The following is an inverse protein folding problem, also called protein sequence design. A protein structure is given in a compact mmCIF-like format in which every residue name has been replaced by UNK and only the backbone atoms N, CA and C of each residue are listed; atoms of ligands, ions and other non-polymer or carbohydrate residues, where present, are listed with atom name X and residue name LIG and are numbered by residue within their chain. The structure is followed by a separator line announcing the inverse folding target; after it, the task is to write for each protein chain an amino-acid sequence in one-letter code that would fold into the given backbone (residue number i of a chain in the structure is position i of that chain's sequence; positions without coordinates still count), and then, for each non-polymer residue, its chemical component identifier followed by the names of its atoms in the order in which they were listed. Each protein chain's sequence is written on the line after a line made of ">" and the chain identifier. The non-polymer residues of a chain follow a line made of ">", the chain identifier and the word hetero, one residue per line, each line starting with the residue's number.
data_IF_263987513580
#
_entry.id   IF_263987513580
#
_cell.length_a   1.000
_cell.length_b   1.000
_cell.length_c   1.000
_cell.angle_alpha   90.00
_cell.angle_beta   90.00
_cell.angle_gamma   90.00
#
_symmetry.space_group_name_H-M   'P 1'
#
loop_
_entity.id
_entity.type
_entity.pdbx_description
1 polymer ?
#
# COMPACT_ATOMS: atom_id res chain seq x y z
N UNK A 1 -22.11 6.41 -25.52
CA UNK A 1 -21.12 5.68 -25.83
C UNK A 1 -20.03 4.54 -25.13
N UNK A 2 -19.86 3.15 -25.31
CA UNK A 2 -19.49 2.10 -24.18
C UNK A 2 -17.85 2.06 -24.41
N UNK A 3 -17.24 2.87 -23.54
CA UNK A 3 -15.77 3.20 -23.16
C UNK A 3 -15.25 1.83 -23.38
N UNK A 4 -14.64 1.04 -23.84
CA UNK A 4 -13.89 -0.14 -23.80
C UNK A 4 -12.69 0.23 -22.79
N UNK A 5 -12.51 -0.34 -21.52
CA UNK A 5 -11.66 -0.16 -20.85
C UNK A 5 -10.60 -1.17 -20.86
N UNK A 6 -9.83 -1.34 -21.51
CA UNK A 6 -8.56 -1.71 -22.45
C UNK A 6 -7.49 -1.74 -21.34
N UNK A 7 -7.58 -2.59 -20.15
CA UNK A 7 -6.74 -3.10 -18.78
C UNK A 7 -5.67 -3.80 -19.77
N UNK A 8 -4.74 -2.96 -20.38
CA UNK A 8 -3.20 -3.63 -21.03
C UNK A 8 -2.18 -4.27 -19.82
N UNK A 9 -2.76 -5.48 -20.37
CA UNK A 9 -1.89 -6.95 -19.64
C UNK A 9 -0.36 -6.67 -19.54
N UNK A 10 0.28 -6.66 -18.90
CA UNK A 10 1.75 -6.18 -19.00
C UNK A 10 2.20 -4.36 -18.28
N UNK A 11 1.01 -3.93 -18.17
CA UNK A 11 1.24 -2.25 -17.63
C UNK A 11 2.55 -2.64 -16.30
N UNK A 12 3.69 -2.38 -16.15
CA UNK A 12 4.88 -2.80 -14.69
C UNK A 12 3.64 -1.34 -13.93
N UNK A 13 3.03 -1.86 -13.16
CA UNK A 13 2.17 -0.48 -12.38
C UNK A 13 3.02 -0.16 -11.48
N UNK A 14 3.48 1.12 -12.06
CA UNK A 14 4.44 1.96 -10.92
C UNK A 14 3.85 1.80 -10.01
N UNK A 15 2.46 2.05 -9.16
CA UNK A 15 1.75 2.53 -8.02
C UNK A 15 1.31 0.97 -7.74
N UNK A 16 0.80 1.09 -6.10
CA UNK A 16 0.15 -0.01 -5.63
C UNK A 16 -0.74 0.55 -4.76
N UNK A 17 -1.63 0.22 -4.91
CA UNK A 17 -3.18 0.89 -3.97
C UNK A 17 -3.22 -0.41 -2.58
N UNK A 18 -3.29 0.10 -1.61
CA UNK A 18 -3.25 0.13 0.15
C UNK A 18 -4.46 0.09 0.15
N UNK A 19 -5.30 -1.14 1.07
CA UNK A 19 -6.93 0.15 1.49
C UNK A 19 -7.06 -1.18 2.90
N UNK A 20 -7.19 -0.68 4.02
CA UNK A 20 -7.46 -1.38 5.39
C UNK A 20 -8.95 -1.13 5.14
N UNK A 21 -9.96 -2.64 5.71
CA UNK A 21 -10.98 -2.59 5.69
C UNK A 21 -11.27 -3.56 7.05
N UNK A 22 -12.08 -2.86 8.10
CA UNK A 22 -12.25 -3.57 9.27
C UNK A 22 -13.54 -4.96 8.62
N UNK A 23 -13.64 -5.63 9.75
CA UNK A 23 -14.34 -6.96 9.52
C UNK A 23 -15.71 -6.90 8.77
N UNK A 24 -16.65 -5.77 8.86
CA UNK A 24 -17.87 -4.83 7.77
C UNK A 24 -17.65 -4.87 6.57
N UNK A 25 -16.07 -5.18 6.31
CA UNK A 25 -15.93 -4.13 4.81
C UNK A 25 -15.35 -3.15 4.38
N UNK A 26 -16.12 -2.00 5.73
CA UNK A 26 -16.01 -0.31 5.55
C UNK A 26 -14.54 -0.55 5.55
N UNK A 27 -14.17 0.49 4.18
CA UNK A 27 -12.67 1.15 4.23
C UNK A 27 -12.29 1.94 5.34
N UNK A 28 -11.62 1.94 6.11
CA UNK A 28 -11.07 2.57 6.80
C UNK A 28 -10.37 3.73 6.69
N UNK A 29 -8.64 3.08 5.74
CA UNK A 29 -8.07 3.93 5.29
C UNK A 29 -7.91 3.03 3.86
N UNK A 30 -6.09 3.90 3.17
CA UNK A 30 -6.06 3.86 1.74
C UNK A 30 -4.87 4.71 1.09
N UNK A 31 -3.97 4.17 0.67
CA UNK A 31 -2.85 4.66 0.02
C UNK A 31 -2.52 4.17 -1.29
N UNK A 32 -2.19 5.39 -2.30
CA UNK A 32 -1.38 4.86 -3.47
C UNK A 32 -0.06 5.33 -3.52
N UNK A 33 0.64 3.85 -3.48
CA UNK A 33 2.30 4.58 -3.16
C UNK A 33 2.89 3.77 -4.49
N UNK A 34 4.20 4.70 -4.57
CA UNK A 34 4.87 4.43 -6.08
C UNK A 34 6.07 3.14 -5.50
N UNK A 35 5.95 2.26 -6.25
CA UNK A 35 6.52 1.28 -5.81
C UNK A 35 8.21 1.38 -6.09
N UNK A 36 8.34 2.64 -7.02
CA UNK A 36 9.88 3.08 -6.18
C UNK A 36 10.24 3.46 -4.75
N UNK A 37 9.13 4.29 -4.56
CA UNK A 37 9.09 5.01 -3.50
C UNK A 37 8.89 4.09 -2.02
N UNK A 38 9.76 3.70 -1.64
CA UNK A 38 10.57 2.77 -0.99
C UNK A 38 10.43 3.35 0.13
N UNK A 39 10.60 4.70 0.70
CA UNK A 39 10.70 5.46 2.11
C UNK A 39 8.73 5.61 2.19
N UNK A 40 7.99 5.99 1.40
CA UNK A 40 6.38 5.69 1.84
C UNK A 40 6.01 4.54 2.06
N UNK A 41 6.63 3.25 1.33
CA UNK A 41 5.98 2.22 1.65
C UNK A 41 6.66 1.68 3.62
N UNK A 42 7.66 1.87 3.83
CA UNK A 42 8.34 2.08 4.48
C UNK A 42 7.11 2.57 6.29
N UNK A 43 6.79 3.92 5.53
CA UNK A 43 6.09 5.13 6.23
C UNK A 43 4.87 4.17 6.46
N UNK A 44 4.00 3.69 5.60
CA UNK A 44 2.99 3.31 5.49
C UNK A 44 2.53 2.40 6.53
N UNK A 45 4.13 1.17 6.27
CA UNK A 45 4.31 0.01 6.75
C UNK A 45 4.36 -0.25 8.75
N UNK A 46 5.39 0.81 8.85
CA UNK A 46 5.44 1.28 10.15
C UNK A 46 3.86 2.08 10.52
N UNK A 47 2.61 2.57 9.88
CA UNK A 47 2.11 3.04 10.05
C UNK A 47 0.95 1.89 10.69
N UNK A 48 0.83 0.87 10.04
CA UNK A 48 0.23 -0.33 9.97
C UNK A 48 0.43 -0.82 11.06
N UNK A 49 1.71 -1.19 11.22
CA UNK A 49 1.92 -2.03 12.66
C UNK A 49 1.85 -1.50 13.88
N UNK A 50 1.87 0.16 14.19
CA UNK A 50 1.34 0.68 15.28
C UNK A 50 -0.11 0.87 15.32
N UNK A 51 -1.00 1.06 14.41
CA UNK A 51 -2.22 2.05 14.32
C UNK A 51 -3.26 -0.04 13.92
N UNK A 52 -2.79 -0.19 13.71
CA UNK A 52 -3.36 -2.04 13.75
C UNK A 52 -2.78 -3.00 13.65
N UNK A 53 -1.33 -3.52 14.53
CA UNK A 53 -0.72 -4.39 14.97
C UNK A 53 -0.27 -5.38 13.80
N UNK A 54 -0.22 -4.71 12.48
CA UNK A 54 0.16 -5.87 11.41
C UNK A 54 1.45 -6.06 11.29
N UNK A 55 2.00 -7.00 11.59
CA UNK A 55 3.49 -7.28 11.74
C UNK A 55 4.08 -8.11 10.17
N UNK A 56 4.55 -7.04 9.35
CA UNK A 56 5.45 -7.68 8.06
C UNK A 56 6.42 -7.98 8.28
N UNK A 57 6.81 -8.14 9.67
CA UNK A 57 8.44 -9.50 9.66
C UNK A 57 9.56 -8.68 9.09
N UNK A 58 9.55 -7.43 8.06
CA UNK A 58 10.46 -6.64 8.37
C UNK A 58 11.36 -6.22 9.24
N UNK A 59 12.48 -6.46 9.48
CA UNK A 59 14.00 -6.11 10.42
C UNK A 59 14.13 -4.41 10.23
N UNK A 60 12.76 -3.60 10.50
CA UNK A 60 13.27 -2.39 9.95
C UNK A 60 14.17 -1.56 11.56
N UNK A 61 15.43 -2.05 11.66
CA UNK A 61 15.94 -1.75 12.36
C UNK A 61 17.52 -0.72 12.05
N UNK A 62 17.61 -0.15 11.59
CA UNK A 62 18.62 0.66 10.99
C UNK A 62 18.10 1.16 9.96
N UNK A 63 19.11 2.89 9.79
CA UNK A 63 18.56 3.98 8.47
C UNK A 63 17.20 4.45 8.95
N UNK A 64 17.02 5.28 10.39
CA UNK A 64 16.34 6.14 11.30
C UNK A 64 17.40 7.17 11.37
N UNK A 65 18.97 7.65 10.18
CA UNK A 65 19.63 8.76 10.36
C UNK A 65 19.85 8.99 8.87
#
# INVERSE_FOLDING_TARGET
>A
MKTHVWLERNFRGDTIELIVRDSSRVKLESWTINVDDKKRARQIMLHLKKSYGIDFGIKLDKDLD
#
